data_IF_144075282212
#
_entry.id   IF_144075282212
#
_cell.length_a   1.000
_cell.length_b   1.000
_cell.length_c   1.000
_cell.angle_alpha   90.00
_cell.angle_beta   90.00
_cell.angle_gamma   90.00
#
_symmetry.space_group_name_H-M   'P 1'
#
loop_
_entity.id
_entity.type
_entity.pdbx_description
1 polymer ?
#
# COMPACT_ATOMS: atom_id res chain seq x y z
N UNK A 1 -13.73 5.89 -3.49
CA UNK A 1 -12.92 5.30 -4.12
C UNK A 1 -12.94 6.34 -5.81
N UNK A 2 -13.69 7.56 -5.71
CA UNK A 2 -13.88 7.47 -7.08
C UNK A 2 -13.33 9.09 -8.11
N UNK A 3 -11.74 8.94 -7.25
CA UNK A 3 -10.90 10.04 -7.45
C UNK A 3 -9.18 10.13 -7.91
N UNK A 4 -9.06 8.30 -7.92
CA UNK A 4 -7.39 8.03 -8.49
C UNK A 4 -7.63 8.30 -9.81
N UNK A 5 -7.16 8.84 -10.20
CA UNK A 5 -7.16 8.69 -11.89
C UNK A 5 -6.62 7.78 -12.28
N UNK A 6 -6.64 7.26 -13.37
CA UNK A 6 -6.48 5.97 -14.46
C UNK A 6 -5.02 5.60 -14.35
N UNK A 7 -3.99 6.72 -14.58
CA UNK A 7 -2.73 6.57 -14.93
C UNK A 7 -2.13 6.77 -13.17
N UNK A 8 -2.59 6.66 -12.26
CA UNK A 8 -2.38 6.40 -10.73
C UNK A 8 -2.70 5.00 -10.77
N UNK A 9 -4.07 4.82 -10.95
CA UNK A 9 -4.58 3.31 -10.52
C UNK A 9 -3.34 2.21 -11.53
N UNK A 10 -2.84 2.51 -12.51
CA UNK A 10 -2.01 1.93 -13.70
C UNK A 10 -0.93 2.10 -13.38
N UNK A 11 -0.58 2.78 -12.52
CA UNK A 11 1.37 3.06 -11.65
C UNK A 11 1.01 1.97 -10.49
N UNK A 12 -0.20 2.13 -9.14
CA UNK A 12 -0.19 1.01 -8.52
C UNK A 12 -0.51 -0.21 -8.53
N UNK A 13 -0.93 -0.51 -10.49
CA UNK A 13 -0.97 -1.98 -10.73
C UNK A 13 0.36 -2.58 -11.56
N UNK A 14 1.12 -1.35 -11.75
CA UNK A 14 2.31 -1.55 -12.42
C UNK A 14 3.24 -2.25 -11.31
N UNK A 15 3.56 -1.37 -10.08
CA UNK A 15 4.13 -1.53 -8.52
C UNK A 15 3.80 -3.05 -8.27
N UNK A 16 2.45 -3.17 -7.95
CA UNK A 16 2.28 -4.32 -7.88
C UNK A 16 2.44 -5.62 -8.58
N UNK A 17 2.50 -5.63 -9.92
CA UNK A 17 3.00 -6.42 -10.44
C UNK A 17 4.47 -6.81 -10.62
N UNK A 18 5.31 -5.49 -10.36
CA UNK A 18 6.49 -5.57 -9.96
C UNK A 18 7.08 -6.09 -8.83
N UNK A 19 6.25 -6.42 -7.91
CA UNK A 19 6.84 -6.67 -6.72
C UNK A 19 5.55 -7.09 -5.82
N UNK A 20 5.02 -8.34 -5.94
CA UNK A 20 4.07 -8.59 -5.44
C UNK A 20 3.77 -8.45 -4.17
N UNK A 21 5.17 -9.24 -3.30
CA UNK A 21 5.47 -9.54 -2.02
C UNK A 21 5.61 -8.27 -1.01
N UNK A 22 5.74 -7.27 -1.58
CA UNK A 22 6.00 -6.06 -1.20
C UNK A 22 3.98 -5.66 -0.93
N UNK A 23 3.47 -5.64 -1.58
CA UNK A 23 2.11 -5.50 -1.29
C UNK A 23 1.60 -6.71 -0.48
N UNK A 24 1.97 -8.02 -0.69
CA UNK A 24 1.28 -9.25 0.21
C UNK A 24 1.53 -8.38 1.51
N UNK A 25 3.42 -8.53 1.62
CA UNK A 25 3.27 -7.63 3.38
C UNK A 25 2.61 -6.32 3.87
N UNK A 26 2.46 -5.68 3.10
CA UNK A 26 1.57 -4.50 3.36
C UNK A 26 0.27 -4.36 3.74
N UNK A 27 -0.10 -5.61 2.66
CA UNK A 27 -1.58 -6.53 3.21
C UNK A 27 -1.91 -6.78 4.63
N UNK A 28 -0.90 -7.61 5.02
CA UNK A 28 -0.26 -8.65 5.94
C UNK A 28 -0.51 -7.21 7.15
N UNK A 29 0.37 -6.33 6.91
CA UNK A 29 0.99 -5.58 8.41
C UNK A 29 -0.65 -4.32 8.35
N UNK A 30 -1.35 -4.32 7.69
CA UNK A 30 -2.35 -3.44 7.77
C UNK A 30 -3.54 -4.52 8.26
N UNK A 31 -3.57 -5.54 7.93
CA UNK A 31 -4.55 -6.61 8.73
C UNK A 31 -4.30 -6.70 10.18
N UNK A 32 -2.92 -7.15 10.83
CA UNK A 32 -2.47 -6.85 11.83
C UNK A 32 -2.78 -5.47 12.73
N UNK A 33 -2.66 -4.05 11.96
CA UNK A 33 -3.35 -3.30 13.03
C UNK A 33 -4.70 -3.49 12.64
N UNK A 34 -5.78 -3.57 12.07
CA UNK A 34 -7.11 -3.37 12.03
C UNK A 34 -7.45 -4.36 13.00
N UNK A 35 -6.87 -6.00 13.28
CA UNK A 35 -7.13 -6.40 14.13
C UNK A 35 -6.77 -5.92 15.57
N UNK A 36 -5.59 -5.26 15.90
CA UNK A 36 -5.76 -4.21 17.12
C UNK A 36 -6.63 -3.37 17.26
N UNK A 37 -7.41 -2.82 16.89
CA UNK A 37 -8.46 -1.87 16.62
C UNK A 37 -8.36 -0.67 15.91
N UNK A 38 -7.83 -0.35 15.11
CA UNK A 38 -7.49 0.55 14.28
C UNK A 38 -8.45 0.47 12.70
N UNK A 39 -9.07 1.76 12.42
CA UNK A 39 -9.89 1.47 11.35
C UNK A 39 -8.91 1.25 10.33
N UNK A 40 -9.62 0.33 8.74
CA UNK A 40 -8.80 0.00 7.79
C UNK A 40 -8.21 0.74 7.08
N UNK A 41 -8.34 2.35 7.04
CA UNK A 41 -8.30 3.69 6.32
C UNK A 41 -7.01 3.78 7.12
N UNK A 42 -6.95 4.04 8.48
CA UNK A 42 -6.05 4.63 9.33
C UNK A 42 -4.41 3.62 9.25
N UNK A 43 -4.88 2.32 9.33
CA UNK A 43 -4.05 1.58 9.34
C UNK A 43 -3.19 1.46 8.12
N UNK A 44 -3.92 1.17 6.71
CA UNK A 44 -3.52 1.51 5.66
C UNK A 44 -2.08 2.85 5.12
N UNK A 45 -3.06 4.02 6.53
CA UNK A 45 -1.87 5.22 6.02
C UNK A 45 -0.77 4.54 6.74
N UNK A 46 -0.54 4.66 8.01
CA UNK A 46 0.14 4.38 8.41
C UNK A 46 1.22 3.43 8.10
N UNK A 47 0.67 1.92 7.69
CA UNK A 47 1.62 1.32 7.02
C UNK A 47 2.55 1.70 5.72
N UNK A 48 1.51 2.13 4.70
CA UNK A 48 1.91 2.93 3.71
C UNK A 48 2.97 3.92 3.70
N UNK A 49 3.01 4.81 4.99
CA UNK A 49 4.07 5.88 5.29
C UNK A 49 5.08 4.75 6.19
N UNK A 50 5.23 3.90 6.88
CA UNK A 50 6.38 3.02 7.19
C UNK A 50 6.91 2.64 6.07
N UNK A 51 6.53 2.17 4.87
CA UNK A 51 6.61 1.36 4.09
C UNK A 51 7.03 2.49 2.38
N UNK A 52 7.09 3.95 2.54
CA UNK A 52 7.00 5.07 1.91
C UNK A 52 8.88 4.78 1.37
N UNK A 53 9.56 4.92 2.20
CA UNK A 53 10.90 4.66 1.28
C UNK A 53 11.12 3.19 0.77
N UNK A 54 10.63 2.35 0.89
CA UNK A 54 10.61 1.10 0.07
C UNK A 54 9.62 0.90 -1.47
N UNK A 55 8.52 1.75 -1.14
CA UNK A 55 7.58 2.26 -2.09
C UNK A 55 8.64 3.42 -3.21
N UNK A 56 9.60 4.52 -2.68
CA UNK A 56 9.93 4.94 -3.60
C UNK A 56 11.28 4.50 -4.09
N UNK A 57 12.35 3.61 -3.91
CA UNK A 57 12.50 3.03 -3.99
C UNK A 57 12.16 1.50 -5.47
N UNK A 58 11.08 1.52 -5.05
CA UNK A 58 10.25 0.84 -6.11
C UNK A 58 10.04 1.62 -7.56
N UNK A 59 9.69 2.73 -7.21
CA UNK A 59 9.76 3.60 -8.20
C UNK A 59 10.14 4.50 -9.25
N UNK A 60 11.50 4.35 -8.66
CA UNK A 60 13.05 4.46 -9.09
C UNK A 60 13.35 3.44 -10.19
#
# INVERSE_FOLDING_TARGET
>A
MKDVPEAEREKMLALMEKNPDFFKKIGEEVQKRVKKGQSEMAATMVVMREHQAELQKLMK
#
